data_IF_675055230756
#
_entry.id   IF_675055230756
#
_cell.length_a   1.000
_cell.length_b   1.000
_cell.length_c   1.000
_cell.angle_alpha   90.00
_cell.angle_beta   90.00
_cell.angle_gamma   90.00
#
_symmetry.space_group_name_H-M   'P 1'
#
loop_
_entity.id
_entity.type
_entity.pdbx_description
1 polymer ?
#
# COMPACT_ATOMS: atom_id res chain seq x y z
N UNK A 1 -10.59 8.92 -9.92
CA UNK A 1 -11.17 9.77 -8.73
C UNK A 1 -10.10 9.55 -7.70
N UNK A 2 -10.55 8.32 -7.40
CA UNK A 2 -9.88 7.28 -6.30
C UNK A 2 -8.53 7.05 -6.42
N UNK A 3 -7.45 7.24 -7.23
CA UNK A 3 -6.81 7.70 -7.54
C UNK A 3 -5.27 8.10 -7.70
N UNK A 4 -6.39 9.37 -7.81
CA UNK A 4 -6.26 11.13 -7.71
C UNK A 4 -6.43 11.20 -5.59
N UNK A 5 -7.55 10.90 -5.25
CA UNK A 5 -7.58 11.24 -3.74
C UNK A 5 -6.38 10.55 -3.18
N UNK A 6 -6.31 8.95 -3.45
CA UNK A 6 -5.08 8.73 -2.63
C UNK A 6 -3.40 8.80 -2.79
N UNK A 7 -2.99 9.34 -3.79
CA UNK A 7 -1.88 10.20 -4.34
C UNK A 7 -1.64 11.63 -3.66
N UNK A 8 -3.38 12.03 -3.47
CA UNK A 8 -2.93 13.77 -2.54
C UNK A 8 -2.64 12.99 -1.05
N UNK A 9 -3.52 11.95 -0.47
CA UNK A 9 -3.29 11.54 1.08
C UNK A 9 -1.53 10.94 1.06
N UNK A 10 -0.85 10.04 0.10
CA UNK A 10 0.32 9.99 0.21
C UNK A 10 1.09 11.26 -0.13
N UNK A 11 1.02 12.45 -0.92
CA UNK A 11 1.69 13.38 -0.77
C UNK A 11 1.66 14.31 0.34
N UNK A 12 0.39 14.10 1.13
CA UNK A 12 0.33 14.71 2.01
C UNK A 12 1.11 14.46 3.38
N UNK A 13 1.38 13.38 3.51
CA UNK A 13 2.53 12.65 4.43
C UNK A 13 3.73 12.90 4.53
N UNK A 14 4.33 13.87 3.51
CA UNK A 14 5.63 14.33 3.52
C UNK A 14 5.27 15.59 4.26
N UNK A 15 3.99 16.76 4.74
CA UNK A 15 3.58 17.46 5.12
C UNK A 15 3.30 17.17 6.75
N UNK A 16 2.79 15.81 6.82
CA UNK A 16 2.26 15.70 7.83
C UNK A 16 2.96 14.19 8.42
N UNK A 17 4.43 14.72 8.82
CA UNK A 17 4.99 13.68 9.30
C UNK A 17 4.49 12.35 10.74
N UNK A 18 3.37 12.38 11.12
CA UNK A 18 2.54 11.95 12.00
C UNK A 18 2.23 10.56 11.77
N UNK A 19 3.13 9.50 12.57
CA UNK A 19 2.64 7.66 12.37
C UNK A 19 1.30 7.34 11.93
N UNK A 20 0.37 8.47 13.15
CA UNK A 20 -1.13 8.03 13.31
C UNK A 20 -1.40 8.26 11.57
N UNK A 21 -1.06 9.48 10.91
CA UNK A 21 -1.45 9.91 9.81
C UNK A 21 -0.92 9.10 8.46
N UNK A 22 0.60 8.65 8.83
CA UNK A 22 0.82 7.85 7.58
C UNK A 22 0.26 5.93 7.82
N UNK A 23 0.15 5.71 8.86
CA UNK A 23 -1.20 4.10 9.43
C UNK A 23 -2.07 4.40 8.91
N UNK A 24 -3.24 5.68 8.78
CA UNK A 24 -4.82 5.69 8.12
C UNK A 24 -4.58 6.23 6.98
N UNK A 25 -3.21 6.41 6.34
CA UNK A 25 -2.88 6.33 4.70
C UNK A 25 -2.27 5.04 4.07
N UNK A 26 -1.65 4.43 4.78
CA UNK A 26 -0.98 2.95 3.97
C UNK A 26 -2.44 1.99 3.96
N UNK A 27 -3.09 2.10 5.60
CA UNK A 27 -4.59 1.21 6.07
C UNK A 27 -5.39 1.71 4.69
N UNK A 28 -5.70 2.86 4.11
CA UNK A 28 -6.90 3.51 3.34
C UNK A 28 -6.26 3.03 2.13
N UNK A 29 -5.31 3.55 1.61
CA UNK A 29 -4.56 2.56 0.35
C UNK A 29 -4.35 1.35 -0.04
N UNK A 30 -4.17 0.61 1.38
CA UNK A 30 -3.87 -0.60 1.42
C UNK A 30 -4.44 -1.84 1.10
N UNK A 31 -6.00 -0.93 1.61
CA UNK A 31 -7.50 -1.79 1.51
C UNK A 31 -7.90 -1.71 -0.09
N UNK A 32 -7.70 -0.94 -0.64
CA UNK A 32 -7.91 -0.74 -2.28
C UNK A 32 -6.69 -1.54 -3.11
N UNK A 33 -5.93 -1.10 -2.81
CA UNK A 33 -4.69 -2.11 -3.75
C UNK A 33 -5.35 -3.70 -3.32
N UNK A 34 -5.06 -4.07 -2.43
CA UNK A 34 -5.12 -5.06 -2.10
C UNK A 34 -6.66 -5.57 -2.62
N UNK A 35 -7.57 -5.30 -2.65
CA UNK A 35 -8.96 -5.74 -3.59
C UNK A 35 -8.33 -5.59 -4.62
N UNK A 36 -8.06 -4.43 -5.31
CA UNK A 36 -7.75 -4.30 -6.86
C UNK A 36 -6.66 -5.86 -7.26
N UNK A 37 -5.79 -6.07 -7.07
CA UNK A 37 -4.67 -7.07 -6.77
C UNK A 37 -5.51 -8.65 -6.70
N UNK A 38 -6.48 -8.83 -5.67
CA UNK A 38 -7.53 -9.95 -6.06
C UNK A 38 -8.34 -9.79 -7.07
N UNK A 39 -8.93 -8.20 -7.48
CA UNK A 39 -9.89 -8.92 -8.48
C UNK A 39 -8.91 -9.13 -10.08
N UNK A 40 -7.58 -8.65 -9.69
CA UNK A 40 -6.77 -9.28 -11.20
C UNK A 40 -6.54 -10.98 -10.69
N UNK A 41 -6.31 -11.25 -9.43
CA UNK A 41 -6.24 -12.66 -9.39
C UNK A 41 -7.68 -13.23 -9.58
N UNK A 42 -8.81 -12.84 -9.41
CA UNK A 42 -10.05 -13.41 -9.85
C UNK A 42 -10.25 -13.60 -11.56
N UNK A 43 -9.94 -12.39 -12.14
CA UNK A 43 -9.96 -12.33 -13.54
C UNK A 43 -9.05 -13.24 -14.16
N UNK A 44 -7.84 -13.48 -13.51
CA UNK A 44 -7.18 -14.78 -14.19
C UNK A 44 -7.71 -16.10 -14.21
N UNK A 45 -8.34 -16.45 -13.02
CA UNK A 45 -9.26 -17.61 -12.29
C UNK A 45 -10.49 -17.99 -13.11
N UNK A 46 -11.53 -16.95 -13.11
CA UNK A 46 -12.85 -16.93 -13.33
C UNK A 46 -12.81 -16.79 -14.54
N UNK A 47 -12.22 -15.75 -15.56
CA UNK A 47 -12.33 -15.39 -17.03
C UNK A 47 -10.74 -15.46 -17.98
N UNK A 48 -9.38 -16.51 -17.56
CA UNK A 48 -8.76 -16.58 -18.06
C UNK A 48 -7.71 -15.53 -18.24
N UNK A 49 -8.19 -14.42 -18.02
CA UNK A 49 -7.65 -13.05 -18.70
C UNK A 49 -5.66 -12.89 -17.50
N UNK A 50 -5.34 -13.66 -18.73
CA UNK A 50 -3.29 -12.97 -18.51
C UNK A 50 -2.78 -12.57 -19.35
N UNK A 51 -4.02 -11.25 -19.85
CA UNK A 51 -3.40 -10.16 -20.28
C UNK A 51 -2.38 -9.69 -19.40
N UNK A 52 -1.18 -8.84 -19.89
CA UNK A 52 -0.02 -8.29 -18.86
C UNK A 52 -0.91 -6.93 -18.29
N UNK A 53 -1.76 -6.32 -18.62
CA UNK A 53 -2.61 -5.32 -17.91
C UNK A 53 -2.92 -5.97 -16.99
N UNK A 54 -3.21 -7.38 -16.68
CA UNK A 54 -4.13 -7.60 -15.72
C UNK A 54 -3.31 -8.66 -14.68
N UNK A 55 -2.17 -9.86 -15.64
CA UNK A 55 -1.68 -10.30 -14.71
C UNK A 55 -0.31 -10.43 -14.69
N UNK A 56 0.29 -8.56 -15.15
CA UNK A 56 1.16 -8.44 -15.01
C UNK A 56 1.85 -7.60 -13.69
N UNK A 57 2.83 -6.21 -13.75
CA UNK A 57 3.43 -5.99 -12.81
C UNK A 57 2.15 -5.22 -12.73
N UNK A 58 1.07 -4.58 -12.70
CA UNK A 58 0.08 -3.77 -11.91
C UNK A 58 -0.48 -4.93 -10.54
N UNK A 59 -0.50 -6.14 -11.06
CA UNK A 59 -1.66 -7.32 -9.69
C UNK A 59 -0.33 -7.17 -8.60
N UNK A 60 0.94 -7.28 -8.97
CA UNK A 60 2.36 -7.51 -8.24
C UNK A 60 2.45 -6.50 -7.10
N UNK A 61 2.00 -5.22 -7.79
CA UNK A 61 2.40 -3.82 -7.03
C UNK A 61 0.73 -3.81 -5.89
N UNK A 62 -0.34 -3.91 -6.64
CA UNK A 62 -1.49 -3.90 -5.82
C UNK A 62 -1.32 -5.36 -4.90
N UNK A 63 -1.13 -6.22 -4.67
CA UNK A 63 -1.19 -7.15 -3.97
C UNK A 63 0.32 -6.57 -2.52
N UNK A 64 1.53 -6.68 -3.05
CA UNK A 64 2.47 -6.13 -2.25
C UNK A 64 3.27 -4.67 -1.79
N UNK A 65 2.71 -4.25 -2.44
CA UNK A 65 3.34 -2.35 -2.26
C UNK A 65 2.60 -2.17 -1.10
N UNK A 66 1.38 -2.33 -0.55
CA UNK A 66 0.65 -2.15 0.70
C UNK A 66 1.47 -2.76 2.20
N UNK A 67 2.28 -4.54 1.37
CA UNK A 67 2.61 -4.74 2.77
C UNK A 67 4.18 -4.61 3.38
N UNK A 68 4.86 -4.19 1.56
CA UNK A 68 6.15 -2.90 2.05
C UNK A 68 5.86 -1.35 2.62
N UNK A 69 5.00 -1.15 2.41
CA UNK A 69 4.54 0.36 3.20
C UNK A 69 4.40 -0.07 4.41
N UNK A 70 3.47 -1.25 4.71
CA UNK A 70 3.49 -1.47 6.38
C UNK A 70 4.58 -2.18 7.04
N UNK A 71 5.62 -2.29 6.19
CA UNK A 71 6.77 -3.38 7.13
C UNK A 71 8.06 -2.24 6.92
N UNK A 72 7.97 -1.28 6.46
CA UNK A 72 8.62 -0.15 6.59
C UNK A 72 8.05 0.88 7.55
N UNK A 73 6.82 1.12 7.90
CA UNK A 73 6.06 1.70 9.15
C UNK A 73 6.41 1.30 10.24
N UNK A 74 6.09 -0.30 10.40
CA UNK A 74 6.64 -0.95 11.63
C UNK A 74 8.11 -1.35 12.14
N UNK A 75 8.71 -1.21 11.18
CA UNK A 75 10.20 -0.90 11.05
C UNK A 75 10.69 0.60 11.84
N UNK A 76 10.34 1.69 11.26
CA UNK A 76 10.34 2.89 11.60
C UNK A 76 9.80 2.99 13.15
N UNK A 77 8.73 2.79 13.47
CA UNK A 77 7.94 2.82 14.93
C UNK A 77 8.79 2.22 15.95
N UNK A 78 9.62 0.72 15.62
CA UNK A 78 10.36 -0.18 16.79
C UNK A 78 11.43 1.09 16.70
N UNK A 79 12.26 1.20 15.73
CA UNK A 79 13.63 2.68 16.03
C UNK A 79 13.16 3.82 16.25
N UNK A 80 11.77 4.33 16.60
CA UNK A 80 11.70 5.54 17.45
C UNK A 80 11.22 5.11 19.04
N UNK A 81 11.05 3.64 18.69
CA UNK A 81 10.65 3.02 20.56
C UNK A 81 11.79 2.63 21.08
N UNK A 82 12.89 2.69 20.32
CA UNK A 82 14.48 2.36 21.20
C UNK A 82 14.39 3.27 22.13
N UNK A 83 15.25 3.49 23.27
CA UNK A 83 15.32 4.00 24.38
C UNK A 83 17.03 4.46 23.63
N UNK A 84 17.11 5.20 23.86
CA UNK A 84 18.56 6.40 23.96
C UNK A 84 20.18 5.35 24.26
N UNK A 85 20.81 5.09 24.47
CA UNK A 85 21.70 4.14 24.92
C UNK A 85 22.75 5.49 25.89
N UNK A 86 22.59 5.47 27.14
CA UNK A 86 23.56 6.28 28.20
C UNK A 86 24.67 6.45 27.87
#
# INVERSE_FOLDING_TARGET
>A
MWDVAMGIVGLLCLKFKSEGYWTATIIGTGIFLIGAGLGHVYEMVANGNFAPNNAGAVMYIDLFYPLVLAGLLVWLHRHRSEPVPQ
#
